data_IF_042045946797
#
_entry.id   IF_042045946797
#
_cell.length_a   1.000
_cell.length_b   1.000
_cell.length_c   1.000
_cell.angle_alpha   90.00
_cell.angle_beta   90.00
_cell.angle_gamma   90.00
#
_symmetry.space_group_name_H-M   'P 1'
#
loop_
_entity.id
_entity.type
_entity.pdbx_description
1 polymer ?
#
# COMPACT_ATOMS: atom_id res chain seq x y z
N UNK A 1 -16.95 -21.59 4.01
CA UNK A 1 -15.73 -21.39 3.39
C UNK A 1 -14.47 -20.56 4.05
N UNK A 2 -13.73 -20.75 3.79
CA UNK A 2 -13.12 -20.37 4.36
C UNK A 2 -12.01 -19.35 3.93
N UNK A 3 -11.85 -18.39 4.46
CA UNK A 3 -11.26 -16.84 3.22
C UNK A 3 -9.64 -17.07 3.46
N UNK A 4 -9.16 -16.86 2.30
CA UNK A 4 -7.51 -17.17 2.19
C UNK A 4 -6.83 -15.81 2.73
N UNK A 5 -5.78 -15.89 3.28
CA UNK A 5 -4.97 -14.57 3.40
C UNK A 5 -4.77 -13.81 2.05
N UNK A 6 -5.11 -12.27 2.00
CA UNK A 6 -5.38 -11.78 0.91
C UNK A 6 -3.35 -11.09 1.04
N UNK A 7 -3.01 -10.99 -0.42
CA UNK A 7 -1.68 -10.67 -0.20
C UNK A 7 -1.82 -9.54 -1.00
N UNK A 8 -1.48 -8.08 -0.30
CA UNK A 8 -1.38 -7.04 -1.68
C UNK A 8 0.13 -6.83 -1.81
N UNK A 9 0.26 -6.50 -3.16
CA UNK A 9 1.94 -5.55 -3.26
C UNK A 9 1.86 -4.26 -2.86
N UNK A 10 2.98 -4.20 -2.17
CA UNK A 10 3.15 -2.60 -1.33
C UNK A 10 4.67 -2.13 -2.34
N UNK A 11 4.57 -0.93 -2.89
CA UNK A 11 5.45 -0.68 -2.99
C UNK A 11 6.25 0.88 -2.16
N UNK A 12 7.95 0.33 -2.04
CA UNK A 12 8.11 1.30 -0.94
C UNK A 12 9.69 2.03 -1.64
N UNK A 13 9.51 3.38 -1.44
CA UNK A 13 10.47 4.51 -1.68
C UNK A 13 10.82 4.92 -0.39
N UNK A 14 12.06 5.73 -1.20
CA UNK A 14 12.42 6.69 0.27
C UNK A 14 12.72 7.80 -0.35
N UNK A 15 12.21 8.84 0.46
CA UNK A 15 12.20 10.33 -0.37
C UNK A 15 13.78 11.20 0.07
N UNK A 16 13.43 12.38 -0.92
CA UNK A 16 14.69 12.72 -0.58
C UNK A 16 14.66 13.53 0.51
N UNK A 17 13.84 13.39 1.30
CA UNK A 17 13.80 13.99 3.43
C UNK A 17 14.19 13.03 4.19
N UNK A 18 14.19 11.47 3.65
CA UNK A 18 14.91 10.32 3.92
C UNK A 18 13.26 9.74 4.91
N UNK A 19 12.45 10.41 4.19
CA UNK A 19 11.35 9.24 5.01
C UNK A 19 11.20 8.15 3.62
N UNK A 20 10.05 6.88 4.25
CA UNK A 20 9.84 6.19 3.20
C UNK A 20 8.66 6.02 3.32
N UNK A 21 8.36 5.94 2.10
CA UNK A 21 6.95 6.13 1.73
C UNK A 21 6.40 5.05 1.44
N UNK A 22 5.12 4.10 1.49
CA UNK A 22 4.40 2.88 1.05
C UNK A 22 3.11 2.90 0.25
N UNK A 23 2.83 2.45 -0.57
CA UNK A 23 1.70 2.51 -1.39
C UNK A 23 1.18 1.38 -2.02
N UNK A 24 0.14 1.19 -1.47
CA UNK A 24 -0.96 0.26 -1.80
C UNK A 24 -1.43 0.27 -3.46
N UNK A 25 -1.06 -0.16 -4.70
CA UNK A 25 -1.75 0.05 -5.64
C UNK A 25 -3.11 -0.51 -6.01
N UNK A 26 -3.23 -1.21 -5.38
CA UNK A 26 -4.50 -2.08 -5.90
C UNK A 26 -5.38 -1.41 -4.89
N UNK A 27 -5.31 -0.68 -3.91
CA UNK A 27 -6.31 0.49 -3.40
C UNK A 27 -5.92 1.81 -3.11
N UNK A 28 -7.33 2.27 -3.52
CA UNK A 28 -7.01 3.69 -4.14
C UNK A 28 -7.15 4.68 -2.94
N UNK A 29 -5.61 5.59 -2.93
CA UNK A 29 -4.93 6.30 -2.00
C UNK A 29 -4.73 5.42 -0.86
N UNK A 30 -4.12 4.55 -0.99
CA UNK A 30 -3.51 3.69 0.61
C UNK A 30 -2.52 4.00 0.27
N UNK A 31 -1.96 5.04 1.46
CA UNK A 31 -0.72 5.07 1.40
C UNK A 31 0.05 5.52 2.76
N UNK A 32 1.24 5.62 3.37
CA UNK A 32 1.49 6.29 4.19
C UNK A 32 3.30 6.24 4.25
N UNK A 33 3.67 6.83 5.24
CA UNK A 33 5.06 7.35 5.40
C UNK A 33 5.40 7.52 6.80
N UNK A 34 6.49 6.94 7.01
CA UNK A 34 7.08 6.86 8.19
C UNK A 34 8.62 7.11 8.10
N UNK A 35 9.65 7.17 9.41
CA UNK A 35 10.90 7.87 8.95
C UNK A 35 12.02 6.29 8.63
N UNK A 36 11.46 5.22 9.54
CA UNK A 36 11.88 4.08 9.43
C UNK A 36 10.56 2.64 9.16
N UNK A 37 11.79 1.64 8.71
CA UNK A 37 11.12 0.38 8.23
C UNK A 37 10.21 0.01 9.07
N UNK A 38 10.72 -0.07 10.29
CA UNK A 38 9.42 -0.66 11.17
C UNK A 38 8.55 -0.21 11.74
N UNK A 39 8.29 1.11 11.92
CA UNK A 39 7.13 2.31 12.20
C UNK A 39 6.79 2.21 10.83
N UNK A 40 6.90 2.14 9.29
CA UNK A 40 5.86 2.05 8.35
C UNK A 40 5.44 0.66 8.29
N UNK A 41 5.93 -0.14 8.94
CA UNK A 41 4.97 -1.36 8.41
C UNK A 41 4.06 -1.64 9.34
N UNK A 42 4.18 -1.08 10.38
CA UNK A 42 3.16 -0.96 11.43
C UNK A 42 2.04 0.23 10.98
N UNK A 43 2.43 1.22 10.63
CA UNK A 43 1.21 2.09 9.79
C UNK A 43 0.35 1.52 9.12
N UNK A 44 1.05 1.03 8.15
CA UNK A 44 0.86 0.42 7.03
C UNK A 44 -0.34 -0.77 6.99
N UNK A 45 -0.06 -1.08 8.10
CA UNK A 45 -1.27 -2.57 8.82
C UNK A 45 -2.42 -2.03 8.87
N UNK A 46 -2.35 -0.44 9.26
CA UNK A 46 -3.31 -0.08 9.67
C UNK A 46 -4.38 0.86 8.76
N UNK A 47 -3.27 1.28 7.92
CA UNK A 47 -3.56 1.95 6.75
C UNK A 47 -4.63 1.34 5.62
N UNK A 48 -4.14 -0.29 5.75
CA UNK A 48 -4.40 -1.28 4.67
C UNK A 48 -5.83 -1.59 5.59
N UNK A 49 -6.07 -1.20 6.39
CA UNK A 49 -7.20 -2.40 7.27
C UNK A 49 -8.31 -0.97 6.69
N UNK A 50 -7.63 0.44 7.16
CA UNK A 50 -9.03 0.93 6.84
C UNK A 50 -9.32 1.13 5.48
N UNK A 51 -8.82 1.13 4.16
CA UNK A 51 -8.42 1.15 2.87
C UNK A 51 -9.15 -0.11 2.57
N UNK A 52 -9.05 -1.11 3.03
CA UNK A 52 -10.12 -2.51 2.73
C UNK A 52 -11.16 -2.17 2.62
N UNK A 53 -11.37 -1.52 4.18
CA UNK A 53 -12.93 -1.30 4.47
C UNK A 53 -13.66 -0.34 3.41
N UNK A 54 -13.30 0.78 2.98
CA UNK A 54 -13.67 1.35 1.72
C UNK A 54 -13.73 0.71 0.46
N UNK A 55 -12.29 -0.15 0.01
CA UNK A 55 -12.66 -0.86 -0.91
C UNK A 55 -13.66 -1.81 -1.28
N UNK A 56 -14.33 -2.26 -0.22
CA UNK A 56 -15.43 -3.31 -0.98
C UNK A 56 -16.56 -1.96 -1.66
N UNK A 57 -16.29 -0.98 -1.26
CA UNK A 57 -17.41 -0.01 -2.05
C UNK A 57 -17.14 -0.20 -3.88
N UNK A 58 -15.54 -0.19 -3.45
CA UNK A 58 -15.14 0.52 -4.97
C UNK A 58 -13.61 0.10 -5.04
N UNK A 59 -13.81 -1.66 -5.33
CA UNK A 59 -12.48 -1.94 -5.45
C UNK A 59 -11.52 -1.71 -6.60
N UNK A 60 -10.41 -2.13 -6.37
CA UNK A 60 -9.02 -1.89 -7.30
C UNK A 60 -8.25 -3.10 -7.41
N UNK A 61 -8.15 -3.39 -8.50
CA UNK A 61 -7.30 -4.49 -9.11
C UNK A 61 -6.03 -4.37 -9.54
N UNK A 62 -4.93 -5.00 -8.78
CA UNK A 62 -3.52 -4.67 -9.23
C UNK A 62 -3.34 -5.57 -10.51
N UNK A 63 -3.11 -4.70 -11.23
CA UNK A 63 -3.00 -5.60 -12.58
C UNK A 63 -0.97 -5.37 -13.06
N UNK A 64 -0.20 -4.76 -12.98
CA UNK A 64 0.79 -4.72 -12.96
C UNK A 64 1.72 -3.40 -12.78
N UNK A 65 2.73 -3.56 -12.86
CA UNK A 65 3.81 -2.27 -12.17
C UNK A 65 4.70 -2.29 -13.63
N UNK A 66 4.77 -1.36 -13.85
CA UNK A 66 5.59 -0.64 -15.42
C UNK A 66 6.47 0.13 -14.76
N UNK A 67 7.56 0.22 -16.32
CA UNK A 67 8.12 1.69 -15.75
C UNK A 67 8.01 2.24 -17.24
N UNK A 68 8.12 3.59 -17.25
CA UNK A 68 7.93 4.12 -18.54
C UNK A 68 8.74 5.24 -18.99
N UNK A 69 9.41 5.47 -19.82
CA UNK A 69 10.72 5.93 -20.31
C UNK A 69 9.95 7.29 -21.10
N UNK A 70 10.54 8.38 -20.22
CA UNK A 70 9.84 9.52 -20.75
C UNK A 70 10.93 10.26 -21.56
#
# INVERSE_FOLDING_TARGET
MRKRPRELTVLIERDEDGFYVAQVPALKSCYTQARTLGTLHKRLREVIALCLKESELSPMRFVAVEQVEV
#
